data_IF_506666340898
#
_entry.id   IF_506666340898
#
_cell.length_a   1.000
_cell.length_b   1.000
_cell.length_c   1.000
_cell.angle_alpha   90.00
_cell.angle_beta   90.00
_cell.angle_gamma   90.00
#
_symmetry.space_group_name_H-M   'P 1'
#
loop_
_entity.id
_entity.type
_entity.pdbx_description
1 polymer ?
#
# COMPACT_ATOMS: atom_id res chain seq x y z
N UNK A 1 -7.64 13.00 21.71
CA UNK A 1 -7.04 12.73 20.66
C UNK A 1 -5.32 12.72 21.33
N UNK A 2 -4.53 11.76 20.30
CA UNK A 2 -3.42 11.29 20.62
C UNK A 2 -2.68 11.42 19.61
N UNK A 3 -1.24 11.77 19.57
CA UNK A 3 -0.70 11.69 18.62
C UNK A 3 0.56 10.08 18.56
N UNK A 4 0.27 9.68 17.49
CA UNK A 4 1.13 8.63 17.58
C UNK A 4 2.43 8.63 17.06
N UNK A 5 3.52 7.86 17.72
CA UNK A 5 4.96 8.17 17.17
C UNK A 5 5.47 6.98 15.94
N UNK A 6 4.78 7.12 15.21
CA UNK A 6 5.03 6.87 13.64
C UNK A 6 4.56 7.30 12.12
N UNK A 7 5.61 7.07 11.53
CA UNK A 7 5.16 7.57 10.17
C UNK A 7 3.99 6.49 9.69
N UNK A 8 3.68 7.08 8.19
CA UNK A 8 2.84 5.97 7.58
C UNK A 8 3.28 6.17 6.33
N UNK A 9 2.64 5.15 5.47
CA UNK A 9 2.66 5.12 3.77
C UNK A 9 1.03 4.85 3.32
N UNK A 10 0.25 5.90 3.20
CA UNK A 10 -0.91 5.31 2.61
C UNK A 10 -0.76 4.66 0.94
N UNK A 11 -1.62 3.39 0.99
CA UNK A 11 -1.13 3.02 -0.46
C UNK A 11 -2.30 2.65 -0.83
N UNK A 12 -2.56 3.36 -2.05
CA UNK A 12 -3.89 2.93 -2.85
C UNK A 12 -3.73 2.16 -4.36
N UNK A 13 -4.42 1.13 -4.76
CA UNK A 13 -4.45 0.09 -6.09
C UNK A 13 -4.24 1.19 -6.85
N UNK A 14 -3.52 1.56 -8.14
CA UNK A 14 -3.54 2.37 -9.53
C UNK A 14 -4.44 1.55 -10.30
N UNK A 15 -4.71 2.25 -11.45
CA UNK A 15 -5.60 1.59 -12.39
C UNK A 15 -4.88 0.47 -13.25
N UNK A 16 -3.41 0.38 -13.15
CA UNK A 16 -2.82 -0.69 -13.96
C UNK A 16 -2.95 -1.63 -13.05
N UNK A 17 -2.68 -1.51 -11.27
CA UNK A 17 -2.89 -2.81 -10.92
C UNK A 17 -4.20 -3.42 -11.19
N UNK A 18 -5.25 -2.87 -11.05
CA UNK A 18 -6.84 -3.17 -11.26
C UNK A 18 -6.95 -3.83 -12.90
N UNK A 19 -6.59 -3.22 -13.35
CA UNK A 19 -6.11 -4.57 -14.98
C UNK A 19 -5.47 -5.42 -14.86
N UNK A 20 -4.29 -5.20 -13.82
CA UNK A 20 -3.69 -6.41 -14.01
C UNK A 20 -4.61 -7.88 -13.49
N UNK A 21 -5.21 -7.17 -12.09
CA UNK A 21 -6.27 -8.32 -11.07
C UNK A 21 -7.33 -8.63 -11.80
N UNK A 22 -7.68 -7.85 -12.81
CA UNK A 22 -9.09 -8.68 -13.61
C UNK A 22 -8.62 -9.48 -14.82
N UNK A 23 -7.31 -8.98 -15.26
CA UNK A 23 -6.74 -10.01 -15.91
C UNK A 23 -6.38 -11.83 -15.10
N UNK A 24 -6.36 -11.32 -14.02
CA UNK A 24 -6.43 -12.76 -13.19
C UNK A 24 -6.89 -13.38 -12.80
N UNK A 25 -8.28 -12.73 -12.29
CA UNK A 25 -9.55 -12.96 -12.16
C UNK A 25 -10.40 -12.25 -12.67
N UNK A 26 -11.05 -12.68 -13.93
CA UNK A 26 -12.73 -11.77 -14.57
C UNK A 26 -13.65 -11.31 -13.67
N UNK A 27 -13.76 -11.86 -12.72
CA UNK A 27 -14.58 -11.84 -11.57
C UNK A 27 -14.95 -10.63 -11.18
N UNK A 28 -13.83 -9.95 -10.86
CA UNK A 28 -13.42 -8.53 -10.33
C UNK A 28 -14.14 -7.15 -10.74
N UNK A 29 -14.80 -6.85 -9.79
CA UNK A 29 -15.89 -5.75 -10.69
C UNK A 29 -15.15 -4.29 -9.87
N UNK A 30 -14.58 -4.11 -9.40
CA UNK A 30 -13.88 -3.18 -8.15
C UNK A 30 -13.51 -2.52 -9.44
N UNK A 31 -12.98 -0.46 -9.25
CA UNK A 31 -12.51 0.33 -10.06
C UNK A 31 -11.45 0.94 -9.26
N UNK A 32 -10.46 1.36 -10.07
CA UNK A 32 -9.47 2.17 -8.83
C UNK A 32 -9.91 3.06 -8.17
N UNK A 33 -11.39 3.71 -8.40
CA UNK A 33 -11.98 4.79 -7.93
C UNK A 33 -12.10 4.79 -6.58
N UNK A 34 -13.05 3.25 -6.68
CA UNK A 34 -13.35 2.29 -5.78
C UNK A 34 -12.42 1.72 -4.18
N UNK A 35 -11.18 1.57 -5.08
CA UNK A 35 -10.42 0.65 -4.03
C UNK A 35 -10.19 1.74 -2.90
N UNK A 36 -10.01 0.91 -1.71
CA UNK A 36 -9.97 1.61 -0.43
C UNK A 36 -8.08 1.21 -0.11
N UNK A 37 -7.52 2.72 0.53
CA UNK A 37 -6.49 2.28 0.45
C UNK A 37 -6.47 2.06 1.94
N UNK A 38 -5.21 1.75 2.11
CA UNK A 38 -4.24 0.65 3.23
C UNK A 38 -3.31 1.99 3.69
N UNK A 39 -3.17 1.34 5.39
CA UNK A 39 -2.26 2.73 5.79
C UNK A 39 -1.25 1.81 6.80
N UNK A 40 0.05 1.85 5.89
CA UNK A 40 1.22 1.14 7.18
C UNK A 40 1.90 2.26 7.87
N UNK A 41 2.09 1.90 9.17
CA UNK A 41 2.93 2.52 9.89
C UNK A 41 3.98 2.20 10.00
N UNK A 42 4.64 3.30 9.60
CA UNK A 42 6.37 3.08 9.50
C UNK A 42 7.10 3.86 10.56
N UNK A 43 8.62 4.13 10.51
CA UNK A 43 9.23 4.61 11.69
C UNK A 43 8.51 5.79 11.69
N UNK A 44 9.06 6.39 12.68
CA UNK A 44 8.75 8.13 12.94
C UNK A 44 9.10 8.93 12.21
N UNK A 45 10.44 8.89 12.02
CA UNK A 45 10.97 9.88 11.24
C UNK A 45 11.77 9.16 9.77
N UNK A 46 11.64 10.28 8.45
CA UNK A 46 12.22 9.73 7.74
C UNK A 46 12.80 10.86 7.04
N UNK A 47 14.08 11.11 6.14
CA UNK A 47 14.21 11.86 5.03
C UNK A 47 14.06 12.06 3.84
N UNK A 48 14.16 10.58 3.41
CA UNK A 48 14.18 10.38 1.51
C UNK A 48 12.83 8.93 1.48
N UNK A 49 11.96 10.02 1.03
CA UNK A 49 10.64 9.31 0.86
C UNK A 49 10.95 8.12 -0.38
N UNK A 50 12.06 8.43 -1.02
CA UNK A 50 12.27 6.84 -2.44
C UNK A 50 12.63 5.63 -1.70
N UNK A 51 13.89 6.05 -0.63
CA UNK A 51 14.36 5.25 -0.07
C UNK A 51 13.31 4.35 0.99
N UNK A 52 12.39 4.81 1.55
CA UNK A 52 11.32 4.25 2.43
C UNK A 52 10.36 3.49 1.46
N UNK A 53 10.38 4.01 0.44
CA UNK A 53 9.45 3.26 -0.28
C UNK A 53 10.17 1.84 -0.99
N UNK A 54 11.16 2.19 -1.47
CA UNK A 54 12.49 0.64 -1.73
C UNK A 54 12.18 0.00 -0.65
N UNK A 55 12.60 0.21 0.86
CA UNK A 55 12.64 -0.84 1.14
C UNK A 55 10.99 -1.64 1.66
N UNK A 56 10.41 -0.64 1.61
CA UNK A 56 9.04 -1.27 2.12
C UNK A 56 8.01 -1.91 0.83
N UNK A 57 8.50 -1.51 0.22
CA UNK A 57 7.79 -1.66 -1.77
C UNK A 57 7.41 -3.32 -1.51
N UNK A 58 8.15 -4.20 -1.33
CA UNK A 58 8.05 -5.31 -1.50
C UNK A 58 7.12 -6.58 -0.47
N UNK A 59 7.25 -5.47 0.54
CA UNK A 59 6.24 -5.76 2.11
C UNK A 59 4.86 -5.76 1.65
N UNK A 60 4.60 -4.50 0.93
CA UNK A 60 3.32 -4.05 0.81
C UNK A 60 2.62 -4.43 -0.23
N UNK A 61 3.41 -4.60 -1.84
CA UNK A 61 3.01 -5.03 -2.37
C UNK A 61 2.90 -6.74 -2.05
N UNK A 62 2.94 -7.78 -1.05
CA UNK A 62 3.15 -8.58 -1.21
C UNK A 62 1.93 -9.05 -0.28
N UNK A 63 1.54 -7.71 0.47
CA UNK A 63 0.36 -7.90 1.43
C UNK A 63 -0.80 -7.30 0.49
N UNK A 64 -0.89 -6.76 -0.02
CA UNK A 64 -1.82 -5.80 -1.09
C UNK A 64 -2.60 -7.41 -2.12
N UNK A 65 -1.29 -7.89 -2.57
CA UNK A 65 -1.82 -9.15 -3.39
C UNK A 65 -2.67 -10.35 -2.73
N UNK A 66 -2.02 -10.79 -1.14
CA UNK A 66 -2.44 -11.57 0.07
C UNK A 66 -3.98 -10.85 -0.05
N UNK A 67 -4.39 -9.62 -0.16
CA UNK A 67 -5.72 -8.70 0.38
C UNK A 67 -6.73 -9.35 -0.54
N UNK A 68 -6.44 -9.45 -2.16
CA UNK A 68 -6.85 -9.43 -2.97
C UNK A 68 -7.34 -11.00 -3.38
N UNK A 69 -6.01 -11.87 -2.84
CA UNK A 69 -6.55 -12.90 -2.81
C UNK A 69 -5.86 -14.02 -4.35
N UNK A 70 -4.79 -13.31 -4.06
CA UNK A 70 -3.70 -13.34 -5.69
C UNK A 70 -3.21 -14.71 -4.98
N UNK A 71 -2.74 -15.53 -5.38
CA UNK A 71 -2.04 -17.16 -5.32
C UNK A 71 -0.26 -16.26 -5.89
N UNK A 72 0.68 -16.69 -4.82
CA UNK A 72 1.67 -16.06 -4.85
C UNK A 72 2.58 -16.66 -6.31
N UNK A 73 1.64 -17.86 -7.16
CA UNK A 73 2.23 -18.76 -8.16
C UNK A 73 2.41 -17.65 -9.24
N UNK A 74 1.12 -16.40 -9.36
CA UNK A 74 1.02 -15.43 -10.37
C UNK A 74 1.43 -14.46 -10.14
N UNK A 75 2.17 -14.10 -9.27
CA UNK A 75 2.74 -12.48 -8.96
C UNK A 75 3.46 -12.21 -9.78
N UNK A 76 3.60 -11.27 -10.44
CA UNK A 76 4.78 -10.79 -10.96
C UNK A 76 6.12 -10.97 -10.94
N UNK A 77 7.15 -11.65 -11.76
CA UNK A 77 8.09 -12.28 -11.28
C UNK A 77 9.14 -10.73 -11.11
N UNK A 78 9.39 -10.20 -11.45
CA UNK A 78 10.35 -8.32 -11.71
C UNK A 78 9.60 -7.61 -11.15
N UNK A 79 8.86 -7.85 -9.66
CA UNK A 79 8.43 -6.36 -9.18
C UNK A 79 9.07 -5.66 -8.76
N UNK A 80 9.95 -4.69 -9.18
CA UNK A 80 10.82 -3.79 -8.89
C UNK A 80 10.12 -2.49 -8.37
N UNK A 81 11.11 -1.63 -7.58
CA UNK A 81 10.15 0.01 -7.61
C UNK A 81 9.38 0.80 -8.41
N UNK A 82 10.06 0.92 -9.90
CA UNK A 82 9.12 1.10 -10.68
C UNK A 82 8.22 0.77 -11.08
N UNK A 83 7.94 -0.29 -10.83
CA UNK A 83 6.27 -1.30 -10.73
C UNK A 83 5.78 -1.17 -9.73
N UNK A 84 6.36 -0.87 -8.89
CA UNK A 84 5.45 -0.60 -7.22
C UNK A 84 4.96 0.89 -8.05
N UNK A 85 5.54 2.06 -7.88
CA UNK A 85 5.17 3.15 -7.95
C UNK A 85 4.32 3.52 -9.29
N UNK A 86 4.31 2.19 -10.57
CA UNK A 86 3.33 2.57 -11.18
C UNK A 86 1.83 1.89 -10.73
N UNK A 87 1.99 0.73 -10.08
CA UNK A 87 0.64 -0.12 -9.40
C UNK A 87 -0.01 0.09 -8.58
N UNK A 88 0.65 1.05 -7.83
CA UNK A 88 0.00 1.86 -5.98
C UNK A 88 0.54 3.47 -6.55
N UNK A 89 -0.65 3.99 -5.80
CA UNK A 89 -0.46 5.43 -5.58
C UNK A 89 0.23 5.58 -3.72
N UNK A 90 0.86 6.17 -3.74
CA UNK A 90 1.27 6.12 -2.32
C UNK A 90 1.56 7.77 -1.57
N UNK A 91 1.13 7.47 -0.57
CA UNK A 91 1.10 9.29 -0.05
C UNK A 91 2.10 8.80 1.57
N UNK A 92 3.37 9.78 1.69
CA UNK A 92 4.04 9.64 2.92
C UNK A 92 3.76 10.49 3.69
N UNK A 93 3.37 10.40 5.26
CA UNK A 93 4.02 11.73 5.90
C UNK A 93 4.85 10.86 7.54
N UNK A 94 4.98 11.77 8.18
CA UNK A 94 5.58 11.76 9.36
C UNK A 94 4.70 11.86 10.34
N UNK A 95 3.34 12.24 10.68
CA UNK A 95 2.58 12.31 11.87
C UNK A 95 1.58 11.91 11.58
N UNK A 96 1.13 11.11 12.80
CA UNK A 96 0.07 10.37 12.67
C UNK A 96 -1.37 11.07 14.40
N UNK A 97 -1.78 11.20 14.24
CA UNK A 97 -2.67 11.58 15.07
C UNK A 97 -4.00 10.50 15.24
N UNK A 98 -4.48 10.13 16.78
CA UNK A 98 -5.45 9.49 16.46
C UNK A 98 -6.32 10.35 17.23
N UNK A 99 -7.50 10.91 16.60
CA UNK A 99 -8.64 11.18 16.88
C UNK A 99 -9.64 10.91 18.21
N UNK A 100 -9.56 9.57 18.44
CA UNK A 100 -10.36 8.71 19.29
C UNK A 100 -9.71 8.80 20.83
N UNK A 101 -10.50 8.83 21.38
CA UNK A 101 -9.81 8.80 23.09
C UNK A 101 -9.63 7.49 23.43
N UNK A 102 -9.97 6.25 23.07
CA UNK A 102 -9.63 4.85 23.26
C UNK A 102 -7.83 4.43 22.39
N UNK A 103 -7.52 3.69 23.26
CA UNK A 103 -6.22 3.11 22.66
C UNK A 103 -6.57 2.19 21.42
N UNK A 104 -5.67 2.35 20.79
CA UNK A 104 -5.34 1.69 19.59
C UNK A 104 -4.62 0.27 20.08
N UNK A 105 -5.70 -0.97 19.19
CA UNK A 105 -5.37 -1.97 19.59
C UNK A 105 -4.08 -2.97 18.39
#
# INVERSE_FOLDING_TARGET
MQLINRGFISVKPSSLFIEWLKSYDSTVLITAEDAEATVYLIEEEFWDDALILKTYAKKIATSTFAEYGCDEAHWPSNFDIENFEQWFDCDLGCTCIDLLAAPIQ
#
